data_IF_612992179487
#
_entry.id   IF_612992179487
#
_cell.length_a   1.000
_cell.length_b   1.000
_cell.length_c   1.000
_cell.angle_alpha   90.00
_cell.angle_beta   90.00
_cell.angle_gamma   90.00
#
_symmetry.space_group_name_H-M   'P 1'
#
loop_
_entity.id
_entity.type
_entity.pdbx_description
1 polymer ?
#
# COMPACT_ATOMS: atom_id res chain seq x y z
N UNK A 1 -8.12 1.12 13.52
CA UNK A 1 -6.73 0.46 14.52
C UNK A 1 -6.56 -1.03 14.01
N UNK A 2 -6.22 -1.30 12.71
CA UNK A 2 -5.90 -3.03 12.45
C UNK A 2 -5.38 -4.10 13.35
N UNK A 3 -4.52 -3.80 14.41
CA UNK A 3 -4.34 -4.51 15.57
C UNK A 3 -5.52 -5.19 16.54
N UNK A 4 -5.98 -4.35 16.79
CA UNK A 4 -7.30 -4.34 17.87
C UNK A 4 -7.80 -4.51 17.15
N UNK A 5 -8.60 -4.50 15.71
CA UNK A 5 -9.60 -5.43 15.06
C UNK A 5 -9.45 -6.94 14.78
N UNK A 6 -7.88 -7.01 15.05
CA UNK A 6 -7.42 -8.16 14.78
C UNK A 6 -7.77 -9.14 16.34
N UNK A 7 -7.69 -8.25 17.31
CA UNK A 7 -7.90 -8.77 18.59
C UNK A 7 -9.16 -9.27 19.37
N UNK A 8 -9.86 -8.49 18.30
CA UNK A 8 -11.61 -8.95 18.69
C UNK A 8 -11.77 -10.23 17.91
N UNK A 9 -11.32 -10.80 17.04
CA UNK A 9 -11.14 -11.99 16.59
C UNK A 9 -10.09 -13.49 17.24
N UNK A 10 -8.90 -12.58 17.93
CA UNK A 10 -8.14 -13.82 18.72
C UNK A 10 -7.20 -13.84 17.58
N UNK A 11 -6.74 -12.94 17.13
CA UNK A 11 -5.69 -12.54 15.91
C UNK A 11 -4.64 -11.70 16.86
N UNK A 12 -3.42 -11.77 15.97
CA UNK A 12 -2.33 -10.66 16.57
C UNK A 12 -1.74 -10.65 14.82
N UNK A 13 -1.33 -9.51 15.27
CA UNK A 13 0.23 -9.12 14.04
C UNK A 13 1.44 -9.55 14.29
N UNK A 14 2.12 -10.93 13.47
CA UNK A 14 3.18 -11.60 13.89
C UNK A 14 4.77 -10.38 13.79
N UNK A 15 5.48 -10.84 14.15
CA UNK A 15 6.78 -10.41 13.91
C UNK A 15 7.16 -10.68 12.61
N UNK A 16 7.68 -9.50 11.74
CA UNK A 16 8.05 -9.48 10.36
C UNK A 16 6.97 -8.97 9.59
N UNK A 17 5.50 -8.87 9.82
CA UNK A 17 4.63 -8.97 9.19
C UNK A 17 4.40 -7.22 8.25
N UNK A 18 4.49 -7.26 7.08
CA UNK A 18 4.16 -6.13 6.06
C UNK A 18 3.06 -5.41 6.05
N UNK A 19 3.17 -4.14 6.41
CA UNK A 19 1.43 -2.91 6.53
C UNK A 19 2.09 -2.00 5.49
N UNK A 20 0.55 -2.29 5.07
CA UNK A 20 0.24 -1.01 3.66
C UNK A 20 -0.76 0.00 4.54
N UNK A 21 -0.22 1.16 5.09
CA UNK A 21 -1.32 1.70 6.07
C UNK A 21 -2.05 3.05 5.59
N UNK A 22 -2.22 2.90 4.58
CA UNK A 22 -3.39 3.56 3.87
C UNK A 22 -2.76 4.28 2.42
N UNK A 23 -3.87 4.62 1.76
CA UNK A 23 -3.24 5.42 0.80
C UNK A 23 -3.33 6.92 1.00
N UNK A 24 -2.44 8.14 0.27
CA UNK A 24 -2.05 8.87 0.56
C UNK A 24 -2.83 9.73 -0.07
N UNK A 25 -3.14 9.42 -0.95
CA UNK A 25 -3.95 9.96 -2.04
C UNK A 25 -5.52 9.34 -2.44
N UNK A 26 -6.07 10.08 -2.79
CA UNK A 26 -7.30 9.43 -3.94
C UNK A 26 -6.97 8.36 -4.77
N UNK A 27 -7.74 7.11 -5.07
CA UNK A 27 -7.38 6.31 -6.21
C UNK A 27 -7.52 6.61 -7.43
N UNK A 28 -6.30 6.35 -8.08
CA UNK A 28 -6.59 6.94 -9.82
C UNK A 28 -6.46 5.87 -10.66
N UNK A 29 -7.74 5.27 -11.78
CA UNK A 29 -7.97 4.30 -12.40
C UNK A 29 -6.52 4.35 -13.54
N UNK A 30 -6.49 3.53 -13.71
CA UNK A 30 -5.56 2.90 -15.02
C UNK A 30 -6.20 1.77 -15.72
N UNK A 31 -5.64 2.26 -16.94
CA UNK A 31 -5.91 1.62 -18.22
C UNK A 31 -5.01 0.68 -18.88
N UNK A 32 -5.17 -0.47 -19.61
CA UNK A 32 -3.78 -0.71 -20.52
C UNK A 32 -2.83 0.08 -21.55
N UNK A 33 -1.94 -0.22 -21.10
CA UNK A 33 -1.13 0.72 -21.36
C UNK A 33 -0.47 2.19 -21.26
N UNK A 34 -1.05 2.02 -20.01
CA UNK A 34 -0.45 3.53 -19.28
C UNK A 34 0.76 2.81 -18.37
N UNK A 35 1.55 3.99 -17.59
CA UNK A 35 2.54 3.78 -17.17
C UNK A 35 2.27 5.01 -16.18
N UNK A 36 2.40 4.51 -14.74
CA UNK A 36 2.56 5.44 -13.32
C UNK A 36 4.03 5.49 -12.64
N UNK A 37 4.30 6.68 -11.75
CA UNK A 37 5.47 6.76 -10.97
C UNK A 37 5.00 7.25 -10.03
N UNK A 38 4.97 7.18 -8.79
CA UNK A 38 5.46 7.80 -7.64
C UNK A 38 6.57 8.12 -7.18
N UNK A 39 6.83 9.06 -6.54
CA UNK A 39 7.74 9.51 -6.42
C UNK A 39 7.56 10.30 -4.59
N UNK A 40 8.78 9.64 -3.81
CA UNK A 40 8.80 9.72 -2.54
C UNK A 40 10.01 10.31 -1.86
N UNK A 41 10.01 11.49 -1.31
CA UNK A 41 10.88 12.26 -1.07
C UNK A 41 11.81 11.91 0.05
N UNK A 42 13.13 11.61 -0.74
CA UNK A 42 14.24 11.03 0.20
C UNK A 42 14.09 9.40 0.27
N UNK A 43 13.04 8.84 -0.29
CA UNK A 43 12.87 7.29 -0.57
C UNK A 43 12.83 6.64 -2.09
N UNK A 44 13.27 7.73 -3.13
CA UNK A 44 13.65 7.36 -4.43
C UNK A 44 11.73 7.53 -5.48
N UNK A 45 11.79 6.05 -5.98
CA UNK A 45 10.36 6.16 -6.84
C UNK A 45 9.65 4.95 -6.95
N UNK A 46 8.69 4.47 -6.73
CA UNK A 46 8.05 3.45 -7.36
C UNK A 46 7.41 3.32 -8.73
N UNK A 47 7.63 2.51 -9.26
CA UNK A 47 7.15 2.62 -11.57
C UNK A 47 6.25 1.34 -11.85
N UNK A 48 5.15 1.35 -12.28
CA UNK A 48 4.49 0.38 -13.05
C UNK A 48 4.21 0.33 -14.09
N UNK A 49 4.48 -0.37 -15.51
CA UNK A 49 3.69 -0.30 -16.65
C UNK A 49 2.28 -0.99 -16.64
N UNK A 50 1.54 -1.08 -16.92
CA UNK A 50 0.29 -1.71 -17.34
C UNK A 50 0.25 -2.53 -18.55
N UNK A 51 0.37 -3.22 -19.12
CA UNK A 51 0.91 -4.26 -20.36
C UNK A 51 -0.39 -5.21 -20.24
#
# INVERSE_FOLDING_TARGET
>A
MLANLLAERGEHIPAGTFIMTGGITAAVAVEPGDNVTVRYQGLGSVSARFV
#
